data_IF_640769375186
#
_entry.id   IF_640769375186
#
_cell.length_a   1.000
_cell.length_b   1.000
_cell.length_c   1.000
_cell.angle_alpha   90.00
_cell.angle_beta   90.00
_cell.angle_gamma   90.00
#
_symmetry.space_group_name_H-M   'P 1'
#
loop_
_entity.id
_entity.type
_entity.pdbx_description
1 polymer ?
#
# COMPACT_ATOMS: atom_id res chain seq x y z
N UNK A 1 9.38 23.94 -2.58
CA UNK A 1 9.03 22.88 -2.79
C UNK A 1 9.51 22.06 -1.42
N UNK A 2 8.14 21.69 -1.06
CA UNK A 2 8.76 21.04 0.64
C UNK A 2 8.93 19.61 0.02
N UNK A 3 10.22 18.48 -0.01
CA UNK A 3 10.19 17.21 -0.38
C UNK A 3 9.58 16.44 1.12
N UNK A 4 8.59 16.09 0.43
CA UNK A 4 8.31 15.33 2.11
C UNK A 4 9.42 14.47 2.48
N UNK A 5 9.62 14.50 3.86
CA UNK A 5 10.70 13.80 4.46
C UNK A 5 10.20 12.37 4.48
N UNK A 6 10.77 10.97 3.67
CA UNK A 6 10.64 9.76 3.91
C UNK A 6 11.11 9.39 5.05
N UNK A 7 10.48 9.38 6.22
CA UNK A 7 10.77 8.94 7.22
C UNK A 7 10.61 7.32 7.30
N UNK A 8 12.23 7.06 7.38
CA UNK A 8 12.34 5.16 6.53
C UNK A 8 12.44 4.81 8.02
N UNK A 9 10.68 4.06 8.58
CA UNK A 9 10.68 3.66 9.66
C UNK A 9 10.12 1.77 9.29
N UNK A 10 10.38 1.10 8.50
CA UNK A 10 10.20 -0.25 8.56
C UNK A 10 10.74 -0.79 9.25
N UNK A 11 10.78 -1.64 10.77
CA UNK A 11 11.38 -3.12 11.20
C UNK A 11 9.87 -4.01 11.12
N UNK A 12 9.89 -4.84 10.93
CA UNK A 12 9.44 -5.86 10.28
C UNK A 12 9.71 -7.87 10.16
N UNK A 13 9.86 -8.06 10.81
CA UNK A 13 10.35 -10.01 10.46
C UNK A 13 9.18 -10.68 8.96
N UNK A 14 10.51 -10.94 8.59
CA UNK A 14 10.25 -12.73 7.94
C UNK A 14 8.64 -13.16 7.73
N UNK A 15 8.54 -11.62 6.54
CA UNK A 15 7.39 -12.18 5.14
C UNK A 15 8.35 -11.42 4.14
N UNK A 16 8.36 -12.68 3.17
CA UNK A 16 9.49 -12.29 1.95
C UNK A 16 8.65 -11.34 0.91
N UNK A 17 8.40 -10.27 1.30
CA UNK A 17 8.30 -8.84 0.77
C UNK A 17 9.26 -8.25 0.54
N UNK A 18 9.10 -7.17 -0.39
CA UNK A 18 9.91 -6.54 -1.12
C UNK A 18 10.87 -5.91 0.11
N UNK A 19 12.55 -6.50 0.64
CA UNK A 19 12.75 -6.23 1.83
C UNK A 19 14.01 -7.17 2.03
N UNK A 20 13.99 -8.27 1.61
CA UNK A 20 15.15 -9.53 1.65
C UNK A 20 16.11 -10.11 0.08
N UNK A 21 17.15 -8.83 0.23
CA UNK A 21 17.93 -9.76 -0.99
C UNK A 21 17.93 -9.10 -2.25
N UNK A 22 16.40 -9.01 -2.59
CA UNK A 22 16.33 -8.80 -4.08
C UNK A 22 15.37 -8.51 -4.97
N UNK A 23 14.80 -7.23 -3.74
CA UNK A 23 13.48 -6.08 -3.98
C UNK A 23 14.00 -4.82 -3.59
N UNK A 24 14.99 -4.45 -3.45
CA UNK A 24 15.83 -3.48 -2.54
C UNK A 24 15.79 -1.98 -3.45
N UNK A 25 16.12 -2.81 -5.15
CA UNK A 25 16.11 -1.48 -6.06
C UNK A 25 14.24 -1.57 -6.53
N UNK A 26 13.58 -2.37 -6.22
CA UNK A 26 11.86 -1.45 -6.25
C UNK A 26 11.02 -1.00 -4.49
N UNK A 27 11.73 -0.89 -3.62
CA UNK A 27 11.36 -0.64 -2.69
C UNK A 27 11.14 1.03 -2.77
N UNK A 28 11.49 1.71 -3.12
CA UNK A 28 11.04 3.15 -3.57
C UNK A 28 9.26 2.97 -4.16
N UNK A 29 9.57 2.14 -4.96
CA UNK A 29 8.09 2.01 -5.60
C UNK A 29 6.70 1.30 -4.69
N UNK A 30 7.54 0.39 -4.35
CA UNK A 30 6.34 0.01 -2.85
C UNK A 30 5.93 1.12 -1.68
N UNK A 31 7.57 1.55 -1.36
CA UNK A 31 6.60 3.11 -0.48
C UNK A 31 5.71 4.32 -1.21
N UNK A 32 5.89 4.45 -2.61
CA UNK A 32 5.28 5.33 -3.49
C UNK A 32 3.43 4.82 -3.77
N UNK A 33 3.29 3.39 -3.74
CA UNK A 33 2.08 2.36 -3.40
C UNK A 33 1.31 3.00 -2.08
N UNK A 34 2.43 2.38 -1.58
CA UNK A 34 1.64 2.37 -0.01
C UNK A 34 1.50 3.52 0.54
N UNK A 35 2.14 5.06 0.10
CA UNK A 35 1.65 6.35 0.13
C UNK A 35 0.32 6.72 -0.24
N UNK A 36 0.57 6.30 -1.17
CA UNK A 36 -1.21 6.48 -2.22
C UNK A 36 -2.06 5.69 -1.69
N UNK A 37 -1.96 4.74 -1.40
CA UNK A 37 -3.26 3.37 -0.41
C UNK A 37 -3.34 4.72 0.87
N UNK A 38 -2.10 4.82 1.94
CA UNK A 38 -2.12 5.61 3.03
C UNK A 38 -3.03 6.81 3.33
N UNK A 39 -3.10 7.70 1.69
CA UNK A 39 -3.74 8.69 1.64
C UNK A 39 -5.36 8.67 1.29
N UNK A 40 -5.37 7.70 0.22
CA UNK A 40 -6.45 7.26 0.28
C UNK A 40 -7.36 6.70 1.44
N UNK A 41 -6.75 6.06 2.26
CA UNK A 41 -7.50 5.77 3.16
C UNK A 41 -7.80 6.50 4.31
N UNK A 42 -6.65 7.64 4.27
CA UNK A 42 -6.81 8.76 5.37
C UNK A 42 -7.75 10.27 4.92
N UNK A 43 -8.52 10.20 3.69
CA UNK A 43 -9.36 10.53 3.20
C UNK A 43 -11.15 10.17 3.99
N UNK A 44 -11.09 8.69 4.55
CA UNK A 44 -12.18 8.42 5.22
C UNK A 44 -11.90 8.66 6.54
N UNK A 45 -12.40 9.53 7.17
CA UNK A 45 -12.66 9.66 8.81
C UNK A 45 -12.25 8.16 10.16
N UNK A 46 -13.24 7.04 8.67
CA UNK A 46 -13.43 5.63 9.99
C UNK A 46 -12.56 5.09 9.48
N UNK A 47 -11.53 5.61 8.58
CA UNK A 47 -11.04 4.54 8.49
C UNK A 47 -8.94 4.97 8.93
N UNK A 48 -9.11 6.42 9.52
CA UNK A 48 -8.41 6.77 9.95
C UNK A 48 -8.43 6.67 11.90
N UNK A 49 -9.56 6.12 12.04
CA UNK A 49 -9.55 6.29 14.03
C UNK A 49 -9.41 5.17 13.48
N UNK A 50 -9.65 4.29 13.35
CA UNK A 50 -9.10 2.80 13.39
C UNK A 50 -7.93 2.22 13.24
N UNK A 51 -7.82 1.29 14.28
CA UNK A 51 -5.98 0.19 14.11
C UNK A 51 -6.17 -0.80 13.56
N UNK A 52 -5.81 -0.93 11.95
CA UNK A 52 -5.91 -2.34 11.62
C UNK A 52 -4.63 -2.90 10.89
N UNK A 53 -4.26 -4.01 10.62
CA UNK A 53 -3.11 -4.28 9.80
C UNK A 53 -3.94 -5.01 8.31
N UNK A 54 -3.47 -4.80 7.16
CA UNK A 54 -4.04 -5.39 5.75
C UNK A 54 -2.82 -5.75 4.87
N UNK A 55 -2.56 -7.09 4.37
CA UNK A 55 -1.71 -7.13 3.31
C UNK A 55 -2.35 -7.32 1.82
N UNK A 56 -2.21 -6.05 0.94
CA UNK A 56 -2.49 -6.29 -0.29
C UNK A 56 -1.81 -7.07 -1.48
N UNK A 57 -2.05 -7.35 -2.56
CA UNK A 57 -1.66 -7.59 -3.35
C UNK A 57 -2.04 -6.59 -4.77
N UNK A 58 -1.06 -5.82 -5.16
CA UNK A 58 -1.54 -4.50 -6.12
C UNK A 58 -0.96 -5.18 -7.30
N UNK A 59 -1.63 -5.13 -8.71
CA UNK A 59 -1.18 -5.65 -10.18
C UNK A 59 -1.55 -4.53 -10.85
N UNK A 60 -0.07 -3.64 -11.58
CA UNK A 60 -0.26 -3.00 -12.25
C UNK A 60 0.12 -2.95 -13.44
N UNK A 61 -0.11 -2.08 -14.12
CA UNK A 61 0.48 -2.25 -15.72
C UNK A 61 1.51 -1.65 -16.06
N UNK A 62 2.12 -1.98 -17.11
CA UNK A 62 3.34 -0.99 -17.08
C UNK A 62 3.37 0.64 -17.35
N UNK A 63 2.41 0.79 -17.67
CA UNK A 63 1.76 2.10 -17.61
C UNK A 63 1.44 3.25 -16.63
N UNK A 64 1.35 2.28 -15.47
CA UNK A 64 1.30 2.61 -14.21
C UNK A 64 -0.34 2.58 -13.78
N UNK A 65 -1.33 2.10 -14.59
CA UNK A 65 -2.93 1.95 -14.23
C UNK A 65 -2.92 0.52 -12.99
N UNK A 66 -4.14 0.51 -12.26
CA UNK A 66 -3.95 -0.23 -10.96
C UNK A 66 -5.13 -1.35 -11.85
N UNK A 67 -4.01 -2.73 -12.28
CA UNK A 67 -5.03 -3.85 -12.96
C UNK A 67 -6.44 -4.78 -12.00
N UNK A 68 -5.47 -4.85 -11.02
CA UNK A 68 -6.35 -5.36 -9.72
C UNK A 68 -5.72 -5.23 -8.41
N UNK A 69 -6.70 -5.21 -7.34
CA UNK A 69 -6.53 -4.78 -5.95
C UNK A 69 -7.30 -5.64 -5.35
N UNK A 70 -6.50 -6.45 -4.77
CA UNK A 70 -6.49 -7.43 -3.56
C UNK A 70 -6.31 -7.85 -2.36
N UNK A 71 -7.21 -7.83 -1.28
CA UNK A 71 -6.75 -7.76 0.02
C UNK A 71 -6.43 -9.20 0.13
N UNK A 72 -5.89 -9.33 0.84
CA UNK A 72 -5.02 -11.05 1.09
C UNK A 72 -5.24 -11.71 2.61
N UNK A 73 -5.30 -10.33 3.32
CA UNK A 73 -5.38 -10.55 4.62
C UNK A 73 -5.57 -9.43 5.08
N UNK A 74 -6.90 -9.37 5.93
CA UNK A 74 -7.13 -8.06 6.55
C UNK A 74 -7.40 -8.77 8.36
N UNK A 75 -7.01 -7.79 9.10
CA UNK A 75 -7.25 -8.26 11.15
C UNK A 75 -8.25 -6.79 11.01
N UNK A 76 -9.07 -5.94 10.15
CA UNK A 76 -10.24 -5.02 10.12
C UNK A 76 -11.46 -5.42 10.54
N UNK A 77 -12.01 -4.83 11.51
CA UNK A 77 -13.37 -4.90 11.27
C UNK A 77 -13.77 -4.92 9.93
N UNK A 78 -14.93 -5.67 9.67
CA UNK A 78 -16.25 -6.09 8.19
C UNK A 78 -16.50 -4.35 8.01
N UNK A 79 -16.60 -3.42 8.70
CA UNK A 79 -16.98 -1.86 8.38
C UNK A 79 -16.07 -1.43 7.69
N UNK A 80 -14.75 -1.52 8.59
CA UNK A 80 -13.25 -0.96 7.88
C UNK A 80 -12.95 -2.14 6.66
N UNK A 81 -12.97 -3.09 6.47
CA UNK A 81 -12.82 -3.88 5.55
C UNK A 81 -13.48 -3.23 4.40
N UNK A 82 -14.88 -3.25 4.05
CA UNK A 82 -15.76 -2.81 3.17
C UNK A 82 -15.14 -0.92 2.85
N UNK A 83 -14.55 -0.68 3.92
CA UNK A 83 -14.57 1.33 3.71
C UNK A 83 -12.83 1.00 2.87
N UNK A 84 -11.88 0.04 3.55
CA UNK A 84 -11.08 0.10 2.54
C UNK A 84 -11.12 -0.45 0.90
N UNK A 85 -11.99 -1.64 1.02
CA UNK A 85 -12.10 -1.78 -0.18
C UNK A 85 -12.98 -0.90 -1.55
N UNK A 86 -13.40 -0.41 -0.73
CA UNK A 86 -14.35 0.96 -1.55
C UNK A 86 -13.45 2.31 -1.39
N UNK A 87 -12.62 2.45 -0.75
CA UNK A 87 -11.38 3.67 -1.06
C UNK A 87 -10.14 2.82 -2.02
N UNK A 88 -9.80 1.88 -1.94
CA UNK A 88 -8.73 1.23 -2.91
C UNK A 88 -9.68 0.72 -4.66
N UNK A 89 -10.54 0.46 -4.20
CA UNK A 89 -11.57 0.32 -5.91
C UNK A 89 -11.30 2.09 -6.23
N UNK A 90 -11.90 2.93 -5.40
CA UNK A 90 -11.76 3.85 -6.07
C UNK A 90 -10.14 4.72 -6.44
N UNK A 91 -9.24 3.95 -6.60
CA UNK A 91 -7.87 4.08 -6.99
C UNK A 91 -7.93 3.12 -8.27
N UNK A 92 -7.79 4.22 -9.55
CA UNK A 92 -7.85 3.63 -10.31
C UNK A 92 -6.51 3.71 -11.56
N UNK A 93 -5.41 4.26 -11.10
CA UNK A 93 -4.37 4.42 -11.27
C UNK A 93 -2.65 5.08 -10.59
N UNK A 94 -1.71 4.64 -10.25
CA UNK A 94 -0.69 5.15 -9.69
C UNK A 94 -0.26 5.89 -10.35
N UNK A 95 0.74 7.32 -9.88
CA UNK A 95 1.04 8.32 -10.48
C UNK A 95 2.26 7.79 -11.35
N UNK A 96 3.01 7.08 -10.79
CA UNK A 96 3.99 6.05 -11.59
C UNK A 96 4.44 5.05 -11.87
N UNK A 97 4.80 5.05 -13.32
CA UNK A 97 4.88 3.64 -13.82
C UNK A 97 5.87 2.37 -12.68
N UNK A 98 5.16 1.22 -12.82
CA UNK A 98 6.16 0.25 -12.24
C UNK A 98 7.64 0.15 -13.21
N UNK A 99 8.65 0.16 -12.41
CA UNK A 99 9.82 0.19 -12.69
C UNK A 99 9.96 -1.68 -13.51
N UNK A 100 10.63 -1.68 -14.60
CA UNK A 100 10.83 -2.74 -15.66
C UNK A 100 11.29 -4.00 -15.02
N UNK A 101 10.85 -5.13 -14.83
CA UNK A 101 11.07 -6.40 -14.12
C UNK A 101 10.81 -6.37 -13.02
N UNK A 102 9.93 -5.19 -12.78
CA UNK A 102 9.78 -5.41 -10.96
C UNK A 102 8.33 -6.38 -10.80
N UNK A 103 8.50 -7.41 -9.98
CA UNK A 103 7.73 -8.77 -9.80
C UNK A 103 6.41 -8.51 -9.52
N UNK A 104 5.23 -9.09 -9.90
CA UNK A 104 3.85 -9.45 -9.66
C UNK A 104 3.31 -9.99 -9.09
N UNK A 105 2.40 -10.38 -8.66
CA UNK A 105 2.04 -9.16 -7.78
C UNK A 105 2.96 -8.34 -6.73
N UNK A 106 2.25 -7.06 -6.58
CA UNK A 106 2.86 -6.46 -5.50
C UNK A 106 2.60 -6.51 -4.22
N UNK A 107 3.19 -7.02 -3.31
CA UNK A 107 2.70 -7.33 -1.95
C UNK A 107 2.86 -6.47 -0.97
N UNK A 108 2.18 -5.50 -0.47
CA UNK A 108 2.33 -4.74 0.41
C UNK A 108 1.17 -5.04 1.91
N UNK A 109 2.15 -4.25 3.17
CA UNK A 109 1.58 -4.60 4.36
C UNK A 109 1.21 -3.15 4.43
N UNK A 110 0.21 -2.77 5.04
CA UNK A 110 -0.39 -1.69 5.19
C UNK A 110 -0.53 -1.88 6.77
N UNK A 111 -0.20 -0.93 7.61
CA UNK A 111 -0.85 -0.93 8.69
C UNK A 111 -1.22 0.45 8.93
N UNK A 112 -2.66 0.89 9.09
CA UNK A 112 -3.19 2.27 9.83
C UNK A 112 -3.28 1.71 10.96
N UNK A 113 -2.39 3.24 11.88
CA UNK A 113 -2.54 3.32 13.24
C UNK A 113 -3.25 4.67 13.21
N UNK A 114 -4.13 5.02 14.61
CA UNK A 114 -4.44 5.82 14.82
C UNK A 114 -3.66 7.10 15.16
N UNK A 115 -3.66 8.05 14.07
CA UNK A 115 -2.87 9.61 14.52
C UNK A 115 -3.72 9.84 15.55
N UNK A 116 -3.52 10.18 16.76
CA UNK A 116 -4.26 10.68 17.77
C UNK A 116 -3.53 12.17 18.08
#
# INVERSE_FOLDING_TARGET
FAAGAVSNDYKGGDVKTIGSDGGAKYNWYAGLIKNQIENALEKDKKLTEGQYKLVVSVWVRANGDIEKLEVLQSDANAEIDQAVKSALGAMTSIHEAPPEGMPQPIKLRITARKMG
#
